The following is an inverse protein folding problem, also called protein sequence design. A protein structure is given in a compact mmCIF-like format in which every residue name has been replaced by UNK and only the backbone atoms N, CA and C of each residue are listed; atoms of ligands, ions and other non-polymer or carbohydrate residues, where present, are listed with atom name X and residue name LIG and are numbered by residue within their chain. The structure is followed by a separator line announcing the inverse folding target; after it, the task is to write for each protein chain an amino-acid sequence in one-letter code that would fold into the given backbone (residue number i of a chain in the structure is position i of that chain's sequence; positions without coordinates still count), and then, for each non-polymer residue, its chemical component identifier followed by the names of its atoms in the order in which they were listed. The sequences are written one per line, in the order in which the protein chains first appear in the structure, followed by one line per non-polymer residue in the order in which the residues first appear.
data_IF_516845423140
#
_entry.id   IF_516845423140
#
_cell.length_a   1.000
_cell.length_b   1.000
_cell.length_c   1.000
_cell.angle_alpha   90.00
_cell.angle_beta   90.00
_cell.angle_gamma   90.00
#
_symmetry.space_group_name_H-M   'P 1'
#
loop_
_entity.id
_entity.type
_entity.pdbx_description
1 polymer ?
#
# COMPACT_ATOMS: atom_id res chain seq x y z
N UNK A 1 -8.37 -21.39 5.00
CA UNK A 1 -8.59 -19.51 4.90
C UNK A 1 -7.08 -20.05 3.40
N UNK A 2 -7.18 -18.88 2.73
CA UNK A 2 -6.23 -18.98 1.54
C UNK A 2 -4.78 -18.32 2.20
N UNK A 3 -3.88 -18.64 1.55
CA UNK A 3 -2.59 -18.12 1.93
C UNK A 3 -2.43 -16.74 0.71
N UNK A 4 -3.57 -16.26 0.01
CA UNK A 4 -3.18 -15.55 -0.84
C UNK A 4 -4.30 -14.57 -0.45
N UNK A 5 -5.46 -14.41 0.88
CA UNK A 5 -5.98 -13.63 0.98
C UNK A 5 -5.79 -12.00 1.49
N UNK A 6 -6.56 -11.15 0.92
CA UNK A 6 -6.74 -9.97 0.76
C UNK A 6 -6.26 -9.29 2.14
N UNK A 7 -5.43 -8.66 2.94
CA UNK A 7 -5.69 -8.26 4.09
C UNK A 7 -5.65 -6.26 4.26
N UNK A 8 -6.22 -6.06 4.86
CA UNK A 8 -6.33 -4.65 4.98
C UNK A 8 -6.15 -4.40 6.53
N UNK A 9 -5.20 -3.19 7.13
CA UNK A 9 -4.92 -3.15 9.09
C UNK A 9 -4.75 -1.79 8.89
N UNK A 10 -5.70 -1.14 9.34
CA UNK A 10 -5.70 0.23 10.12
C UNK A 10 -4.56 0.67 10.80
N UNK A 11 -3.32 1.83 10.58
CA UNK A 11 -2.29 2.07 11.23
C UNK A 11 -2.44 2.57 12.02
N UNK A 12 -1.66 2.42 13.58
CA UNK A 12 -1.92 3.58 14.50
C UNK A 12 -1.15 4.82 14.49
N UNK A 13 -1.53 5.96 14.56
CA UNK A 13 -1.40 7.23 14.51
C UNK A 13 -1.39 7.34 16.02
N UNK A 14 0.35 8.07 16.51
CA UNK A 14 0.68 9.07 17.88
C UNK A 14 1.51 10.08 17.68
N UNK A 15 0.33 10.95 18.50
CA UNK A 15 0.99 12.22 18.42
C UNK A 15 2.47 12.52 19.32
N UNK A 16 3.04 13.51 19.06
CA UNK A 16 4.40 13.15 18.96
C UNK A 16 4.53 14.69 19.95
N UNK A 17 5.50 15.01 21.42
CA UNK A 17 5.52 15.84 22.15
C UNK A 17 6.61 16.33 22.29
N UNK A 18 6.91 17.73 22.32
CA UNK A 18 8.13 18.16 22.67
C UNK A 18 8.85 17.45 23.88
N UNK A 19 9.97 17.25 24.01
CA UNK A 19 10.62 16.61 25.09
C UNK A 19 10.78 17.83 26.41
N UNK A 20 10.71 19.17 25.58
CA UNK A 20 11.57 19.83 26.87
C UNK A 20 9.97 20.69 27.78
N UNK A 21 8.74 20.75 26.82
CA UNK A 21 7.74 21.57 27.86
C UNK A 21 6.45 20.99 27.12
N UNK A 22 6.41 19.70 26.78
CA UNK A 22 5.56 18.54 25.91
C UNK A 22 4.48 19.22 25.31
N UNK A 23 4.54 20.32 24.69
CA UNK A 23 3.67 20.41 23.41
C UNK A 23 3.72 19.98 22.22
N UNK A 24 2.75 19.50 22.06
CA UNK A 24 2.32 18.62 20.43
C UNK A 24 3.15 19.68 19.62
N UNK A 25 3.99 18.68 18.83
CA UNK A 25 4.82 18.97 17.56
C UNK A 25 4.65 18.30 16.56
N UNK A 26 3.71 17.03 16.44
CA UNK A 26 3.65 16.62 15.66
C UNK A 26 2.65 14.98 15.69
N UNK A 27 2.91 14.26 14.87
CA UNK A 27 2.72 12.51 14.66
C UNK A 27 3.46 12.21 14.12
N UNK A 28 3.66 10.80 14.28
CA UNK A 28 4.24 9.48 13.49
C UNK A 28 3.24 7.97 13.49
N UNK A 29 3.55 7.81 12.21
CA UNK A 29 3.11 6.43 12.04
C UNK A 29 3.97 5.45 11.77
N UNK A 30 3.96 4.26 12.72
CA UNK A 30 4.88 3.12 12.14
C UNK A 30 3.91 2.37 11.41
N UNK A 31 5.33 2.11 10.07
CA UNK A 31 4.51 1.15 9.12
C UNK A 31 4.65 0.10 9.13
N UNK A 32 6.47 0.03 9.47
CA UNK A 32 6.95 -1.81 9.70
C UNK A 32 7.77 -1.50 10.96
N UNK A 33 7.90 -2.08 11.53
CA UNK A 33 8.68 -2.38 12.99
C UNK A 33 9.11 -4.16 12.74
N UNK A 34 10.68 -4.71 13.13
CA UNK A 34 10.76 -6.30 13.14
C UNK A 34 10.09 -6.73 13.63
N UNK A 35 9.98 -6.32 14.57
CA UNK A 35 9.05 -7.20 15.66
C UNK A 35 7.29 -7.41 15.38
N UNK A 36 7.04 -6.82 14.00
CA UNK A 36 5.51 -6.38 14.16
C UNK A 36 4.74 -7.31 13.45
N UNK A 37 4.10 -8.00 14.08
CA UNK A 37 3.08 -9.12 12.91
C UNK A 37 2.52 -8.96 11.97
N UNK A 38 1.70 -7.68 11.81
CA UNK A 38 1.39 -7.00 9.95
C UNK A 38 2.00 -7.70 9.02
N UNK A 39 3.38 -7.41 9.06
CA UNK A 39 4.05 -7.45 8.15
C UNK A 39 4.66 -8.77 7.97
N UNK A 40 4.49 -10.01 7.57
CA UNK A 40 4.52 -11.07 7.76
C UNK A 40 6.09 -11.51 6.64
N UNK A 41 5.86 -10.60 5.32
CA UNK A 41 7.00 -11.22 4.17
C UNK A 41 7.95 -10.05 4.45
N UNK A 42 9.06 -10.22 4.85
CA UNK A 42 10.13 -9.08 5.18
C UNK A 42 10.81 -8.55 3.52
N UNK A 43 10.36 -7.28 3.71
CA UNK A 43 10.36 -6.12 2.55
C UNK A 43 12.15 -6.62 1.85
N UNK A 44 12.25 -6.46 0.26
CA UNK A 44 13.16 -6.37 0.30
C UNK A 44 13.77 -4.88 -0.40
N UNK A 45 12.91 -3.96 -0.91
CA UNK A 45 12.78 -2.54 -1.44
C UNK A 45 11.46 -2.46 -0.30
N UNK A 46 11.53 -0.91 -0.42
CA UNK A 46 11.01 0.25 -0.02
C UNK A 46 11.09 1.46 -1.03
N UNK A 47 9.81 1.76 -1.41
CA UNK A 47 9.97 2.97 -2.43
C UNK A 47 8.39 3.57 -2.12
N UNK A 48 8.59 4.95 -2.56
CA UNK A 48 7.24 5.76 -2.74
C UNK A 48 6.96 6.31 -4.35
N UNK A 49 5.69 5.95 -4.50
CA UNK A 49 5.02 6.53 -5.81
C UNK A 49 4.37 7.24 -5.58
N UNK A 50 4.15 8.41 -6.72
CA UNK A 50 2.68 9.02 -6.76
C UNK A 50 2.04 8.95 -7.66
N UNK A 51 0.59 9.15 -7.61
CA UNK A 51 -0.01 9.11 -8.73
C UNK A 51 -1.20 10.43 -8.88
N UNK A 52 -1.24 10.78 -9.86
CA UNK A 52 -1.77 12.44 -10.03
C UNK A 52 -3.66 12.70 -10.21
N UNK A 53 -3.86 13.56 -9.92
CA UNK A 53 -5.41 13.71 -9.69
C UNK A 53 -6.04 13.07 -10.69
N UNK A 54 -6.85 11.85 -10.09
CA UNK A 54 -7.85 11.46 -11.51
C UNK A 54 -7.72 10.40 -12.13
N UNK A 55 -6.50 10.44 -11.63
CA UNK A 55 -5.52 8.98 -12.88
C UNK A 55 -5.22 8.11 -12.04
N UNK A 56 -5.17 6.79 -13.22
CA UNK A 56 -4.81 5.02 -12.43
C UNK A 56 -3.94 4.59 -12.55
N UNK A 57 -3.41 3.82 -11.54
CA UNK A 57 -2.36 3.02 -11.82
C UNK A 57 -2.81 1.54 -11.87
N UNK A 58 -2.44 1.03 -12.98
CA UNK A 58 -2.80 -0.41 -13.38
C UNK A 58 -3.92 -0.49 -14.05
N UNK A 59 -4.75 -1.41 -14.13
CA UNK A 59 -4.22 -2.82 -13.24
C UNK A 59 -2.99 -3.46 -13.81
N UNK A 60 -2.36 -4.03 -12.90
CA UNK A 60 -0.94 -4.79 -13.14
C UNK A 60 -1.02 -6.11 -12.07
N UNK A 61 -0.74 -7.14 -12.64
CA UNK A 61 -0.46 -8.30 -11.66
C UNK A 61 0.77 -8.38 -11.79
N UNK A 62 1.45 -8.68 -10.54
CA UNK A 62 2.76 -9.15 -10.19
C UNK A 62 2.40 -11.03 -9.59
N UNK A 63 3.23 -11.64 -10.43
CA UNK A 63 3.59 -13.03 -9.85
C UNK A 63 3.84 -13.83 -9.23
N UNK A 64 5.36 -12.33 -8.49
CA UNK A 64 6.16 -13.17 -7.51
C UNK A 64 6.63 -12.00 -6.39
N UNK A 65 6.29 -10.98 -7.19
CA UNK A 65 6.26 -9.85 -5.50
C UNK A 65 4.97 -9.95 -5.00
N UNK A 66 5.26 -9.87 -3.43
CA UNK A 66 4.24 -9.39 -2.44
C UNK A 66 4.33 -8.22 -2.01
N UNK A 67 3.52 -7.70 -1.60
CA UNK A 67 3.06 -6.07 -2.02
C UNK A 67 2.56 -5.48 -0.53
N UNK A 68 3.46 -4.41 -0.24
CA UNK A 68 2.53 -4.20 1.29
C UNK A 68 2.57 -2.25 0.71
N UNK A 69 1.00 -1.97 0.47
CA UNK A 69 0.99 -0.52 0.43
C UNK A 69 0.05 0.39 1.29
N UNK A 70 0.40 1.75 1.42
CA UNK A 70 -0.25 2.56 2.40
C UNK A 70 -0.30 4.31 1.90
N UNK A 71 -1.44 4.64 1.67
CA UNK A 71 -1.14 5.94 1.05
C UNK A 71 -0.14 6.81 2.16
N UNK A 72 -0.01 7.81 2.39
CA UNK A 72 0.65 8.81 3.24
C UNK A 72 0.76 9.76 3.26
N UNK A 73 0.48 10.61 1.58
CA UNK A 73 -0.64 11.77 1.62
C UNK A 73 -1.91 11.33 0.36
N UNK A 74 -3.30 12.39 0.32
CA UNK A 74 -4.14 12.31 -0.56
C UNK A 74 -4.95 11.35 -0.13
N UNK A 75 -5.35 10.66 -1.20
CA UNK A 75 -5.96 9.61 -0.68
C UNK A 75 -6.89 8.64 -2.07
N UNK A 76 -6.67 7.31 -1.99
CA UNK A 76 -6.19 6.09 -3.18
C UNK A 76 -7.38 5.14 -2.35
N UNK A 77 -8.13 4.76 -3.67
CA UNK A 77 -8.74 3.40 -3.52
C UNK A 77 -7.97 2.55 -4.39
N UNK A 78 -8.03 1.22 -4.02
CA UNK A 78 -6.94 0.11 -4.25
C UNK A 78 -7.93 -0.57 -4.44
N UNK A 79 -8.42 -1.28 -5.84
CA UNK A 79 -9.11 -2.01 -6.30
C UNK A 79 -8.84 -3.44 -6.64
N UNK A 80 -8.49 -4.56 -6.08
CA UNK A 80 -8.11 -5.74 -5.92
C UNK A 80 -9.09 -6.92 -6.31
N UNK A 81 -8.44 -7.48 -7.51
CA UNK A 81 -9.59 -8.55 -7.47
C UNK A 81 -8.89 -9.98 -7.04
N UNK A 82 -9.91 -10.77 -5.74
CA UNK A 82 -10.08 -12.00 -5.17
C UNK A 82 -9.67 -13.19 -6.03
N UNK A 83 -9.58 -14.64 -4.90
CA UNK A 83 -9.18 -15.38 -5.95
C UNK A 83 -10.58 -16.27 -6.44
N UNK A 84 -12.12 -15.42 -5.88
CA UNK A 84 -12.89 -16.06 -6.79
C UNK A 84 -13.57 -15.06 -7.89
N UNK A 85 -12.17 -14.34 -8.43
CA UNK A 85 -12.87 -13.34 -9.63
C UNK A 85 -13.40 -11.91 -8.95
N UNK A 86 -13.57 -11.74 -7.77
CA UNK A 86 -14.44 -10.19 -7.41
C UNK A 86 -13.81 -9.47 -7.06
N UNK A 87 -14.10 -8.25 -7.42
CA UNK A 87 -13.44 -6.82 -6.53
C UNK A 87 -13.66 -6.54 -5.12
N UNK A 88 -12.54 -5.96 -4.84
CA UNK A 88 -12.76 -5.94 -3.60
C UNK A 88 -12.10 -4.19 -3.36
N UNK A 89 -12.50 -3.35 -2.69
CA UNK A 89 -12.18 -1.77 -2.93
C UNK A 89 -11.38 -1.47 -1.29
N UNK A 90 -10.65 -1.02 -1.39
CA UNK A 90 -9.96 -0.74 0.08
C UNK A 90 -9.14 0.82 -0.15
N UNK A 91 -9.74 1.87 0.72
CA UNK A 91 -9.25 2.99 0.56
C UNK A 91 -8.26 3.49 1.92
N UNK A 92 -7.26 3.76 0.91
CA UNK A 92 -6.11 4.86 2.39
C UNK A 92 -6.02 5.73 2.28
N UNK A 93 -5.97 6.60 3.04
CA UNK A 93 -5.77 7.95 3.17
C UNK A 93 -4.63 8.74 3.76
N UNK A 94 -4.40 10.24 3.87
CA UNK A 94 -3.65 10.30 5.31
C UNK A 94 -4.30 10.38 6.55
N UNK A 95 -5.62 11.14 6.12
CA UNK A 95 -6.63 10.45 7.47
C UNK A 95 -6.84 9.55 8.44
N UNK A 96 -6.95 8.68 7.42
CA UNK A 96 -6.87 7.13 7.51
C UNK A 96 -5.84 6.45 6.76
N UNK A 97 -4.51 6.34 7.16
CA UNK A 97 -3.80 5.04 7.00
C UNK A 97 -4.12 3.44 7.07
N UNK A 98 -4.02 3.41 6.21
CA UNK A 98 -4.74 2.19 6.01
C UNK A 98 -3.31 0.60 5.21
N UNK A 99 -2.81 0.19 6.08
CA UNK A 99 -1.91 -0.54 4.56
C UNK A 99 -2.28 -1.79 4.31
N UNK A 100 -2.53 -2.13 2.72
CA UNK A 100 -2.80 -2.66 2.01
C UNK A 100 -2.19 -4.17 1.97
N UNK A 101 -2.26 -5.07 2.21
CA UNK A 101 -1.22 -6.51 1.21
C UNK A 101 -1.83 -7.03 0.51
N UNK A 102 -1.52 -6.89 -0.82
CA UNK A 102 -1.32 -7.88 -1.81
C UNK A 102 -0.39 -8.29 -1.94
N UNK A 103 -0.78 -10.43 -1.84
CA UNK A 103 -0.08 -11.32 -1.91
C UNK A 103 0.36 -11.53 -3.45
N UNK A 104 1.09 -12.22 -4.19
CA UNK A 104 1.77 -12.58 -5.48
C UNK A 104 0.48 -13.14 -6.17
N UNK A 105 0.25 -13.23 -7.14
CA UNK A 105 -0.72 -13.44 -8.09
C UNK A 105 -2.16 -12.58 -8.02
N UNK A 106 -2.10 -11.54 -7.26
CA UNK A 106 -3.35 -10.39 -7.30
C UNK A 106 -3.06 -9.17 -7.77
N UNK A 107 -4.12 -9.14 -9.49
CA UNK A 107 -3.98 -7.46 -9.54
C UNK A 107 -4.57 -6.77 -8.60
N UNK A 108 -3.96 -5.65 -8.95
CA UNK A 108 -4.70 -4.36 -8.54
C UNK A 108 -5.00 -3.10 -9.31
N UNK A 109 -5.12 -2.28 -9.21
CA UNK A 109 -5.38 -0.85 -9.89
C UNK A 109 -5.66 0.22 -8.61
N UNK A 110 -5.13 1.22 -9.12
CA UNK A 110 -5.04 2.13 -7.81
C UNK A 110 -5.49 3.40 -8.07
N UNK A 111 -6.58 4.08 -7.48
CA UNK A 111 -6.82 5.53 -8.22
C UNK A 111 -6.61 6.52 -6.99
N UNK A 112 -6.73 7.42 -7.61
CA UNK A 112 -6.46 8.40 -7.00
C UNK A 112 -7.77 9.67 -7.20
N UNK A 113 -8.44 9.59 -5.83
CA UNK A 113 -9.99 10.34 -5.59
C UNK A 113 -9.59 11.80 -5.29
N UNK A 114 -8.08 12.31 -4.77
CA UNK A 114 -8.17 13.91 -4.38
C UNK A 114 -7.08 14.66 -5.90
N UNK A 115 -7.62 15.66 -4.87
CA UNK A 115 -7.58 17.42 -5.91
C UNK A 115 -5.90 17.33 -6.19
N UNK A 116 -5.01 16.51 -5.22
CA UNK A 116 -3.53 16.66 -5.38
C UNK A 116 -3.11 15.47 -5.79
N UNK A 117 -2.02 15.21 -6.11
CA UNK A 117 -1.25 14.10 -6.40
C UNK A 117 -0.97 13.72 -4.77
N UNK A 118 -1.25 11.75 -5.08
CA UNK A 118 -1.66 11.19 -3.45
C UNK A 118 0.38 10.61 -4.03
N UNK A 119 0.17 10.57 -2.24
CA UNK A 119 1.71 9.41 -2.70
C UNK A 119 1.72 8.43 -1.97
N UNK A 120 1.75 7.28 -2.07
CA UNK A 120 1.99 5.85 -2.04
C UNK A 120 3.23 5.55 -1.49
N UNK A 121 3.10 4.85 0.02
CA UNK A 121 5.06 4.10 0.26
C UNK A 121 4.03 2.50 0.21
N UNK A 122 5.79 1.76 -0.63
CA UNK A 122 5.23 0.26 -0.87
C UNK A 122 6.71 -0.21 0.02
N UNK A 123 6.15 -1.36 0.32
CA UNK A 123 6.84 -2.05 0.68
C UNK A 123 7.15 -3.79 -0.06
N UNK A 124 8.29 -4.35 -0.71
CA UNK A 124 7.79 -5.08 -1.56
C UNK A 124 8.76 -6.25 -1.65
N UNK A 125 8.72 -7.56 -1.71
CA UNK A 125 9.60 -9.01 -2.01
C UNK A 125 9.31 -9.29 -2.80
N UNK A 126 9.94 -9.62 -3.59
CA UNK A 126 11.44 -9.22 -4.19
C UNK A 126 11.59 -8.19 -4.46
N UNK A 127 12.92 -7.28 -4.67
CA UNK A 127 12.87 -6.05 -4.88
C UNK A 127 12.85 -6.15 -6.39
N UNK A 128 12.51 -4.88 -6.87
CA UNK A 128 12.70 -5.24 -8.59
C UNK A 128 13.87 -4.50 -8.99
N UNK A 129 14.15 -5.43 -10.14
CA UNK A 129 15.52 -5.47 -11.11
C UNK A 129 15.25 -4.91 -12.22
N UNK A 130 16.26 -4.41 -13.30
CA UNK A 130 15.59 -3.89 -14.51
C UNK A 130 15.75 -5.76 -15.81
N UNK A 131 16.50 -6.41 -14.71
CA UNK A 131 16.57 -7.70 -15.73
C UNK A 131 15.26 -8.53 -15.75
N UNK A 132 14.40 -8.39 -14.51
CA UNK A 132 13.44 -9.21 -13.83
C UNK A 132 12.44 -8.71 -13.78
N UNK A 133 11.51 -8.29 -14.86
CA UNK A 133 10.11 -7.41 -14.67
C UNK A 133 9.54 -8.21 -14.43
N UNK A 134 8.37 -7.89 -13.67
CA UNK A 134 7.16 -8.61 -12.81
C UNK A 134 6.31 -8.03 -12.96
N UNK A 135 5.68 -6.74 -13.67
CA UNK A 135 4.47 -6.33 -13.73
C UNK A 135 4.05 -6.72 -15.41
N UNK A 136 2.64 -7.52 -15.09
CA UNK A 136 2.07 -7.87 -16.11
C UNK A 136 0.86 -7.47 -16.45
N UNK A 137 0.31 -6.77 -17.90
CA UNK A 137 -0.98 -5.83 -17.59
C UNK A 137 -2.31 -7.12 -17.44
N UNK A 138 -3.31 -6.72 -16.87
CA UNK A 138 -4.37 -7.36 -17.40
C UNK A 138 -5.53 -6.60 -17.20
N UNK A 139 -6.66 -7.20 -17.43
CA UNK A 139 -7.85 -5.58 -17.62
C UNK A 139 -9.24 -6.09 -16.60
N UNK A 140 -9.21 -5.03 -16.50
CA UNK A 140 -10.51 -5.33 -15.49
C UNK A 140 -12.15 -5.09 -16.07
N UNK A 141 -12.96 -5.40 -16.17
CA UNK A 141 -14.13 -5.61 -17.02
C UNK A 141 -15.19 -4.45 -16.04
#
# INVERSE_FOLDING_TARGET
MSQNEIKSYELEKHTTKDIHDSHINGSLIPIWRDWDKIITVQPEMVYVTTINPGEIKGPHLHIIRHSYYVCIKGRVVFIIKDESGKYIEIESSEEKPVLIEIPKNRSSAHINLSNEPSIILALVNPSWKPDNRDEHDVTYD
#
